data_IF_429106574993
#
_entry.id   IF_429106574993
#
_cell.length_a   1.000
_cell.length_b   1.000
_cell.length_c   1.000
_cell.angle_alpha   90.00
_cell.angle_beta   90.00
_cell.angle_gamma   90.00
#
_symmetry.space_group_name_H-M   'P 1'
#
loop_
_entity.id
_entity.type
_entity.pdbx_description
1 polymer ?
#
# COMPACT_ATOMS: atom_id res chain seq x y z
N UNK A 1 -4.86 -37.31 -10.43
CA UNK A 1 -4.04 -37.41 -9.05
C UNK A 1 -3.38 -36.55 -9.09
N UNK A 2 -3.31 -35.34 -8.08
CA UNK A 2 -2.60 -34.33 -7.85
C UNK A 2 -3.05 -33.68 -6.17
N UNK A 3 -1.86 -33.74 -5.64
CA UNK A 3 -2.71 -33.59 -4.43
C UNK A 3 -2.65 -31.93 -3.95
N UNK A 4 -3.32 -31.01 -3.18
CA UNK A 4 -2.85 -29.91 -2.85
C UNK A 4 -2.15 -30.04 -1.81
N UNK A 5 -1.16 -28.90 -2.19
CA UNK A 5 -0.39 -28.50 -0.80
C UNK A 5 -0.63 -27.18 -0.29
N UNK A 6 -1.69 -26.64 0.84
CA UNK A 6 -2.55 -25.79 1.60
C UNK A 6 -1.29 -25.68 2.41
N UNK A 7 -0.42 -24.57 2.34
CA UNK A 7 0.47 -24.37 3.25
C UNK A 7 0.21 -23.02 4.01
N UNK A 8 -0.75 -23.30 5.02
CA UNK A 8 -0.93 -22.21 6.23
C UNK A 8 0.54 -21.57 6.76
N UNK A 9 0.55 -20.53 6.33
CA UNK A 9 1.19 -19.69 7.06
C UNK A 9 0.91 -18.66 8.74
N UNK A 10 1.06 -19.29 9.34
CA UNK A 10 1.08 -19.31 10.71
C UNK A 10 1.63 -17.79 10.77
N UNK A 11 0.99 -16.32 11.46
CA UNK A 11 1.68 -15.27 11.69
C UNK A 11 2.53 -15.21 12.99
N UNK A 12 3.36 -14.45 12.51
CA UNK A 12 4.90 -14.43 13.18
C UNK A 12 4.47 -13.97 14.64
N UNK A 13 4.52 -14.35 16.19
CA UNK A 13 4.49 -13.76 17.13
C UNK A 13 5.56 -12.52 17.43
N UNK A 14 4.99 -11.90 17.65
CA UNK A 14 6.18 -10.05 17.85
C UNK A 14 6.32 -9.96 19.31
N UNK A 15 7.59 -9.77 19.42
CA UNK A 15 8.56 -9.66 21.03
C UNK A 15 7.96 -8.20 21.17
N UNK A 16 7.77 -8.73 22.93
CA UNK A 16 7.15 -7.62 23.81
C UNK A 16 7.99 -6.28 23.49
N UNK A 17 8.88 -6.74 23.63
CA UNK A 17 9.95 -4.99 23.68
C UNK A 17 9.44 -4.10 22.38
N UNK A 18 8.84 -4.75 21.20
CA UNK A 18 8.66 -3.92 19.93
C UNK A 18 7.57 -2.84 20.22
N UNK A 19 6.23 -3.71 21.55
CA UNK A 19 5.43 -3.12 21.56
C UNK A 19 5.54 -1.76 22.01
N UNK A 20 6.56 -1.33 23.06
CA UNK A 20 6.58 -0.08 23.76
C UNK A 20 6.66 1.10 22.55
N UNK A 21 7.38 0.89 21.44
CA UNK A 21 8.32 1.54 21.04
C UNK A 21 7.21 1.94 19.74
N UNK A 22 5.73 1.11 18.88
CA UNK A 22 4.48 1.01 18.90
C UNK A 22 3.74 1.98 19.13
N UNK A 23 3.52 1.68 20.73
CA UNK A 23 2.59 2.93 21.42
C UNK A 23 3.31 4.16 21.67
N UNK A 24 4.15 4.47 21.49
CA UNK A 24 5.08 5.92 21.54
C UNK A 24 5.03 6.51 20.11
N UNK A 25 5.09 5.73 19.13
CA UNK A 25 4.97 5.92 17.89
C UNK A 25 3.12 6.78 17.51
N UNK A 26 2.29 5.75 17.83
CA UNK A 26 0.91 6.28 17.89
C UNK A 26 0.31 7.50 18.62
N UNK A 27 1.20 7.98 19.53
CA UNK A 27 1.05 9.26 20.22
C UNK A 27 1.34 10.60 19.58
N UNK A 28 2.16 10.29 18.70
CA UNK A 28 2.52 11.43 17.99
C UNK A 28 1.65 11.63 16.45
N UNK A 29 0.81 10.36 16.01
CA UNK A 29 0.48 9.81 14.40
C UNK A 29 -0.90 10.46 14.51
N UNK A 30 -1.37 11.45 15.43
CA UNK A 30 -2.86 12.29 15.22
C UNK A 30 -2.54 13.33 13.75
N UNK A 31 -1.91 13.02 13.32
CA UNK A 31 -1.35 14.59 11.71
C UNK A 31 -1.27 13.79 10.93
N UNK A 32 -0.96 12.91 10.49
CA UNK A 32 -0.87 12.02 9.02
C UNK A 32 -2.28 10.94 9.37
N UNK A 33 -3.39 11.65 9.13
CA UNK A 33 -4.50 10.43 8.67
C UNK A 33 -4.57 10.18 8.01
N UNK A 34 -4.15 8.93 7.20
CA UNK A 34 -4.82 8.80 6.21
C UNK A 34 -6.33 8.33 6.51
N UNK A 35 -7.42 8.77 5.83
CA UNK A 35 -8.51 8.74 6.03
C UNK A 35 -9.31 7.34 6.40
N UNK A 36 -8.34 6.32 6.93
CA UNK A 36 -9.43 4.83 6.69
C UNK A 36 -9.27 4.47 8.29
N UNK A 37 -9.97 5.70 8.38
CA UNK A 37 -10.76 5.51 9.89
C UNK A 37 -12.02 4.41 9.79
N UNK A 38 -11.95 3.61 9.67
CA UNK A 38 -12.81 2.56 9.10
C UNK A 38 -13.79 2.01 10.61
N UNK A 39 -14.88 2.53 10.55
CA UNK A 39 -15.85 2.22 12.63
C UNK A 39 -15.59 0.58 12.32
N UNK A 40 -15.72 -0.02 13.22
CA UNK A 40 -16.31 -0.98 13.65
C UNK A 40 -17.68 -1.68 12.97
N UNK A 41 -17.70 -2.70 12.51
CA UNK A 41 -19.31 -2.65 11.33
C UNK A 41 -19.98 -3.71 12.71
N UNK A 42 -21.25 -3.84 12.46
CA UNK A 42 -21.79 -4.35 13.91
C UNK A 42 -22.40 -5.63 13.36
N UNK A 43 -22.71 -5.91 11.70
CA UNK A 43 -22.90 -7.18 11.40
C UNK A 43 -22.00 -7.98 10.93
N UNK A 44 -20.55 -7.42 10.23
CA UNK A 44 -19.70 -8.10 9.93
C UNK A 44 -18.03 -7.80 10.54
N UNK A 45 -17.35 -9.64 10.67
CA UNK A 45 -16.22 -9.03 11.72
C UNK A 45 -15.34 -8.46 11.18
N UNK A 46 -14.95 -8.54 10.20
CA UNK A 46 -14.30 -7.14 9.72
C UNK A 46 -14.46 -5.85 8.71
N UNK A 47 -13.84 -4.98 8.83
CA UNK A 47 -13.99 -3.73 7.99
C UNK A 47 -13.53 -3.99 6.85
N UNK A 48 -14.29 -3.75 5.57
CA UNK A 48 -14.40 -3.14 4.09
C UNK A 48 -15.13 -1.90 3.90
N UNK A 49 -14.57 -1.39 2.58
CA UNK A 49 -15.54 -0.62 2.32
C UNK A 49 -16.82 -1.20 2.06
N UNK A 50 -16.92 -2.64 0.87
CA UNK A 50 -18.00 -3.00 0.60
C UNK A 50 -18.90 -3.88 1.37
N UNK A 51 -18.22 -4.20 2.94
CA UNK A 51 -19.08 -4.85 4.06
C UNK A 51 -19.77 -3.69 4.42
N UNK A 52 -19.35 -2.03 4.70
CA UNK A 52 -19.77 -0.83 5.17
C UNK A 52 -20.96 -0.51 4.71
N UNK A 53 -21.01 -0.44 3.19
CA UNK A 53 -22.07 -0.27 2.08
C UNK A 53 -22.95 -0.91 2.43
N UNK A 54 -22.73 -2.21 2.42
CA UNK A 54 -23.88 -3.52 2.58
C UNK A 54 -24.68 -3.59 4.06
N UNK A 55 -23.44 -3.42 5.17
CA UNK A 55 -24.24 -3.05 6.43
C UNK A 55 -25.26 -1.39 6.45
N UNK A 56 -24.67 -0.52 5.76
CA UNK A 56 -25.61 0.78 5.58
C UNK A 56 -26.82 0.19 4.72
N UNK A 57 -26.46 -0.09 3.89
CA UNK A 57 -28.07 -0.62 2.67
C UNK A 57 -28.74 -1.70 3.56
N UNK A 58 -28.40 -2.86 4.39
CA UNK A 58 -29.50 -3.62 5.29
C UNK A 58 -29.63 -3.07 6.30
N UNK A 59 -29.29 -2.06 6.74
CA UNK A 59 -29.83 -0.87 8.18
C UNK A 59 -31.36 -0.06 7.58
N UNK A 60 -30.61 0.55 6.01
CA UNK A 60 -31.90 1.13 5.66
C UNK A 60 -33.06 -0.16 5.33
N UNK A 61 -32.66 -0.79 4.56
CA UNK A 61 -33.82 -1.67 4.02
C UNK A 61 -34.78 -1.92 5.35
N UNK A 62 -33.94 -2.61 6.43
CA UNK A 62 -34.35 -3.04 7.49
C UNK A 62 -35.51 -2.17 8.34
N UNK A 63 -35.10 -0.90 8.32
CA UNK A 63 -35.96 0.46 8.77
C UNK A 63 -37.16 0.66 7.89
N UNK A 64 -37.54 0.40 6.60
CA UNK A 64 -38.25 0.40 6.05
C UNK A 64 -38.99 -0.99 5.69
N UNK A 65 -38.43 -1.43 5.45
CA UNK A 65 -39.63 -2.57 4.77
C UNK A 65 -39.73 -4.04 5.88
N UNK A 66 -38.73 -3.94 7.28
CA UNK A 66 -38.69 -4.82 8.24
C UNK A 66 -37.93 -6.14 7.48
N UNK A 67 -37.61 -6.57 6.44
CA UNK A 67 -36.95 -7.66 5.95
C UNK A 67 -35.46 -7.37 5.79
N UNK A 68 -34.84 -8.71 4.99
CA UNK A 68 -33.70 -8.60 4.49
C UNK A 68 -33.58 -9.10 3.58
N UNK A 69 -32.74 -9.01 2.39
CA UNK A 69 -32.49 -9.66 1.14
C UNK A 69 -31.72 -11.52 1.50
N UNK A 70 -31.51 -12.42 0.71
CA UNK A 70 -31.24 -13.78 1.11
C UNK A 70 -29.85 -13.24 1.19
N UNK A 71 -29.42 -12.49 0.40
CA UNK A 71 -27.38 -12.28 0.32
C UNK A 71 -27.15 -11.49 1.48
N UNK A 72 -28.22 -10.46 2.51
CA UNK A 72 -27.61 -9.61 3.24
C UNK A 72 -27.08 -10.49 4.38
N UNK A 73 -26.23 -9.72 5.41
CA UNK A 73 -25.78 -10.45 6.59
C UNK A 73 -27.09 -10.67 7.29
N UNK A 74 -27.20 -11.64 8.20
CA UNK A 74 -27.91 -12.03 8.80
C UNK A 74 -28.21 -11.23 10.26
N UNK A 75 -29.09 -10.87 10.87
CA UNK A 75 -29.65 -10.02 11.78
C UNK A 75 -30.97 -10.57 12.76
N UNK A 76 -30.62 -10.64 13.85
CA UNK A 76 -31.36 -11.34 14.86
C UNK A 76 -32.65 -10.71 14.99
N UNK A 77 -33.68 -11.34 14.55
CA UNK A 77 -35.44 -11.15 14.67
C UNK A 77 -35.85 -10.68 13.25
N UNK A 78 -34.75 -10.83 12.19
CA UNK A 78 -35.42 -10.62 10.10
C UNK A 78 -35.47 -11.38 10.14
N UNK A 79 -36.83 -11.60 9.13
CA UNK A 79 -36.65 -12.83 7.83
C UNK A 79 -36.29 -12.07 6.80
N UNK A 80 -36.07 -13.35 5.81
CA UNK A 80 -35.92 -13.12 4.68
C UNK A 80 -37.18 -12.33 3.86
N UNK A 81 -36.89 -11.06 2.81
CA UNK A 81 -38.34 -10.75 2.10
C UNK A 81 -38.87 -12.04 1.65
N UNK A 82 -40.01 -11.73 1.39
CA UNK A 82 -40.72 -12.33 0.35
C UNK A 82 -40.92 -11.98 -1.20
N UNK A 83 -41.59 -12.68 -2.32
CA UNK A 83 -40.82 -12.24 -3.47
C UNK A 83 -41.92 -10.65 -3.96
N UNK A 84 -42.84 -10.42 -2.98
CA UNK A 84 -43.74 -9.59 -2.71
C UNK A 84 -43.18 -8.35 -2.21
N UNK A 85 -42.82 -8.40 -1.34
CA UNK A 85 -41.99 -7.45 -0.41
C UNK A 85 -40.69 -7.15 -0.83
N UNK A 86 -39.82 -8.06 -1.41
CA UNK A 86 -39.10 -7.82 -2.17
C UNK A 86 -38.90 -6.56 -3.48
N UNK A 87 -39.90 -6.96 -4.27
CA UNK A 87 -40.51 -5.92 -5.61
C UNK A 87 -41.02 -4.68 -5.13
N UNK A 88 -42.20 -4.79 -4.22
CA UNK A 88 -42.53 -3.71 -3.89
C UNK A 88 -41.84 -2.35 -3.00
N UNK A 89 -41.10 -3.15 -1.97
CA UNK A 89 -40.63 -2.15 -0.72
C UNK A 89 -38.76 -2.18 -1.16
N UNK A 90 -38.55 -3.88 -1.22
CA UNK A 90 -37.28 -3.78 -1.07
C UNK A 90 -35.93 -3.32 -2.13
N UNK A 91 -36.35 -3.26 -3.57
CA UNK A 91 -36.15 -3.17 -4.53
C UNK A 91 -36.24 -1.47 -4.51
N UNK A 92 -36.89 -0.99 -4.35
CA UNK A 92 -37.38 0.77 -4.56
C UNK A 92 -36.77 1.44 -4.00
N UNK A 93 -36.70 0.86 -2.46
CA UNK A 93 -35.78 1.40 -1.13
C UNK A 93 -34.37 1.46 -1.35
N UNK A 94 -33.76 0.40 -2.33
CA UNK A 94 -32.21 0.32 -2.48
C UNK A 94 -31.95 1.32 -3.40
N UNK A 95 -32.72 1.31 -4.47
CA UNK A 95 -32.69 2.56 -5.90
C UNK A 95 -32.51 3.76 -5.11
N UNK A 96 -33.25 4.11 -4.11
CA UNK A 96 -33.49 5.59 -3.38
C UNK A 96 -31.98 5.19 -2.46
N UNK A 97 -31.54 4.79 -2.15
CA UNK A 97 -30.51 4.91 -0.53
C UNK A 97 -29.06 4.75 -1.67
N UNK A 98 -29.16 4.36 -3.16
CA UNK A 98 -28.07 4.17 -3.91
C UNK A 98 -28.31 6.30 -4.26
N UNK A 99 -29.43 6.51 -4.89
CA UNK A 99 -29.72 7.79 -5.44
C UNK A 99 -29.68 8.80 -4.34
N UNK A 100 -30.07 8.65 -3.25
CA UNK A 100 -29.64 9.68 -2.13
C UNK A 100 -28.17 9.89 -1.49
N UNK A 101 -27.25 9.02 -1.75
CA UNK A 101 -26.05 9.21 -1.66
C UNK A 101 -25.67 9.49 -0.27
N UNK A 102 -26.43 8.64 0.50
CA UNK A 102 -26.39 9.25 2.19
C UNK A 102 -25.46 8.26 3.04
N UNK A 103 -24.47 7.59 2.66
CA UNK A 103 -23.79 6.90 3.49
C UNK A 103 -22.24 7.27 3.46
N UNK A 104 -21.46 7.45 4.46
CA UNK A 104 -20.30 8.08 4.46
C UNK A 104 -19.64 6.77 4.82
N UNK A 105 -18.89 5.60 3.93
CA UNK A 105 -17.79 5.04 3.93
C UNK A 105 -15.97 4.92 4.11
N UNK A 106 -15.46 5.26 4.93
CA UNK A 106 -13.88 5.37 4.81
C UNK A 106 -13.59 4.48 3.71
N UNK A 107 -12.26 5.16 3.55
CA UNK A 107 -11.36 3.61 2.50
C UNK A 107 -11.04 2.78 3.58
N UNK A 108 -10.22 1.61 3.04
CA UNK A 108 -10.35 0.50 4.16
C UNK A 108 -8.32 0.82 4.18
N UNK A 109 -7.74 0.46 5.28
CA UNK A 109 -6.23 0.92 5.38
C UNK A 109 -5.83 -0.67 4.75
N UNK A 110 -5.67 -1.69 4.84
CA UNK A 110 -5.64 -2.75 4.17
C UNK A 110 -6.72 -3.36 3.32
N UNK A 111 -6.02 -2.80 1.83
CA UNK A 111 -6.78 -3.25 1.26
C UNK A 111 -6.10 -4.47 -0.18
N UNK A 112 -6.11 -5.38 -0.65
CA UNK A 112 -6.15 -6.54 -1.22
C UNK A 112 -6.76 -6.44 -2.72
N UNK A 113 -5.78 -5.70 -4.01
CA UNK A 113 -6.54 -5.60 -5.03
C UNK A 113 -5.90 -6.63 -6.15
N UNK A 114 -6.87 -7.70 -6.58
CA UNK A 114 -6.33 -8.52 -7.85
C UNK A 114 -6.71 -7.40 -9.39
N UNK A 115 -6.07 -6.85 -10.32
CA UNK A 115 -5.40 -6.93 -11.56
C UNK A 115 -6.22 -8.05 -12.51
N UNK A 116 -7.12 -7.76 -12.77
CA UNK A 116 -7.68 -9.08 -13.99
C UNK A 116 -7.48 -8.16 -15.53
N UNK A 117 -6.83 -9.51 -15.80
CA UNK A 117 -6.71 -9.70 -17.72
C UNK A 117 -7.67 -10.42 -18.08
N UNK A 118 -8.62 -10.20 -18.96
CA UNK A 118 -9.46 -10.99 -20.08
C UNK A 118 -8.46 -11.43 -21.44
N UNK A 119 -8.71 -12.72 -21.45
CA UNK A 119 -8.28 -13.37 -22.72
C UNK A 119 -8.93 -14.56 -22.98
N UNK A 120 -10.03 -14.69 -24.55
CA UNK A 120 -10.76 -15.40 -24.68
C UNK A 120 -10.73 -16.27 -25.82
N UNK A 121 -10.61 -17.07 -26.10
CA UNK A 121 -10.06 -18.41 -27.23
C UNK A 121 -11.38 -19.12 -27.71
N UNK A 122 -11.37 -19.61 -28.79
CA UNK A 122 -12.47 -20.92 -29.34
C UNK A 122 -11.96 -21.99 -28.20
N UNK A 123 -12.79 -22.56 -27.44
CA UNK A 123 -12.51 -23.93 -26.76
C UNK A 123 -12.18 -25.11 -27.38
N UNK A 124 -12.39 -25.08 -28.57
CA UNK A 124 -12.53 -26.06 -29.73
C UNK A 124 -12.30 -25.85 -31.23
N UNK A 125 -11.21 -25.44 -31.32
CA UNK A 125 -10.91 -24.97 -32.77
C UNK A 125 -11.76 -25.63 -34.13
N UNK A 126 -12.20 -27.30 -33.70
CA UNK A 126 -12.39 -27.88 -35.07
C UNK A 126 -13.81 -28.95 -34.99
N UNK A 127 -14.02 -28.42 -36.47
CA UNK A 127 -15.19 -29.20 -36.70
C UNK A 127 -15.16 -30.65 -36.81
N UNK A 128 -13.76 -31.17 -36.94
CA UNK A 128 -13.28 -32.35 -37.10
C UNK A 128 -12.56 -32.68 -35.98
N UNK A 129 -12.74 -32.70 -34.09
CA UNK A 129 -11.94 -33.50 -33.69
C UNK A 129 -12.95 -34.62 -33.68
N UNK A 130 -12.43 -35.93 -33.56
CA UNK A 130 -13.35 -36.87 -32.89
C UNK A 130 -13.61 -36.51 -31.46
N UNK A 131 -14.79 -36.30 -31.11
CA UNK A 131 -14.55 -36.41 -29.52
C UNK A 131 -14.39 -37.29 -29.09
N UNK A 132 -12.84 -37.61 -28.72
CA UNK A 132 -12.25 -38.67 -28.57
C UNK A 132 -12.26 -39.30 -26.89
N UNK A 133 -12.04 -40.62 -26.29
CA UNK A 133 -12.34 -40.69 -25.28
C UNK A 133 -12.00 -39.78 -24.26
N UNK A 134 -10.97 -38.73 -24.40
CA UNK A 134 -10.53 -38.06 -23.59
C UNK A 134 -11.38 -36.89 -23.06
N UNK A 135 -12.51 -36.24 -24.33
CA UNK A 135 -13.26 -35.75 -23.81
C UNK A 135 -14.79 -36.26 -23.83
N UNK A 136 -15.12 -37.63 -23.49
CA UNK A 136 -16.22 -38.02 -23.16
C UNK A 136 -17.25 -37.34 -21.87
N UNK A 137 -16.52 -36.93 -21.08
CA UNK A 137 -17.41 -35.74 -20.08
C UNK A 137 -18.33 -34.76 -20.42
N UNK A 138 -18.08 -34.20 -21.70
CA UNK A 138 -18.58 -33.32 -22.38
C UNK A 138 -19.84 -33.92 -23.08
N UNK A 139 -19.93 -35.40 -23.41
CA UNK A 139 -21.10 -36.21 -24.06
C UNK A 139 -22.02 -36.58 -22.73
N UNK A 140 -21.62 -36.07 -21.86
CA UNK A 140 -22.55 -36.83 -20.32
C UNK A 140 -24.03 -35.87 -20.26
N UNK A 141 -24.15 -34.94 -20.58
CA UNK A 141 -25.39 -33.91 -20.41
C UNK A 141 -26.66 -35.24 -20.95
N UNK A 142 -27.80 -35.42 -20.74
CA UNK A 142 -28.95 -35.70 -21.47
C UNK A 142 -29.64 -34.28 -22.45
N UNK A 143 -30.04 -34.45 -24.22
CA UNK A 143 -30.69 -33.64 -24.88
C UNK A 143 -29.54 -33.33 -25.75
N UNK A 144 -28.30 -34.27 -26.38
CA UNK A 144 -27.18 -34.10 -26.94
C UNK A 144 -27.63 -34.37 -28.34
N UNK A 145 -27.80 -34.17 -29.63
CA UNK A 145 -28.33 -34.79 -30.87
C UNK A 145 -27.44 -35.69 -31.27
N UNK A 146 -28.18 -36.89 -32.24
CA UNK A 146 -27.00 -38.31 -31.76
C UNK A 146 -26.05 -37.81 -33.24
N UNK A 147 -26.24 -36.88 -33.79
CA UNK A 147 -25.16 -36.25 -35.27
C UNK A 147 -24.21 -35.54 -34.72
N UNK A 148 -23.43 -35.85 -35.12
CA UNK A 148 -21.44 -35.06 -34.79
C UNK A 148 -21.76 -33.62 -35.15
N UNK A 149 -22.37 -32.82 -35.96
CA UNK A 149 -22.53 -31.29 -36.18
C UNK A 149 -23.70 -31.21 -34.97
N UNK A 150 -24.94 -31.31 -35.07
CA UNK A 150 -25.64 -30.94 -33.80
C UNK A 150 -24.66 -30.45 -32.40
N UNK A 151 -23.96 -32.25 -31.90
CA UNK A 151 -23.31 -32.06 -31.03
C UNK A 151 -22.50 -31.06 -30.47
N UNK A 152 -21.68 -30.87 -31.81
CA UNK A 152 -19.86 -29.54 -31.50
C UNK A 152 -21.12 -28.47 -31.60
N UNK A 153 -22.04 -27.76 -32.33
CA UNK A 153 -23.14 -26.57 -31.95
C UNK A 153 -23.56 -26.48 -30.59
N UNK A 154 -24.18 -27.78 -30.15
CA UNK A 154 -24.75 -27.84 -28.73
C UNK A 154 -23.84 -27.47 -27.89
N UNK A 155 -22.36 -27.87 -27.99
CA UNK A 155 -21.62 -27.84 -26.77
C UNK A 155 -20.49 -26.08 -27.42
N UNK A 156 -20.49 -25.75 -28.55
CA UNK A 156 -20.25 -24.47 -28.60
C UNK A 156 -21.07 -23.08 -27.64
N UNK A 157 -22.26 -23.57 -27.92
CA UNK A 157 -23.38 -23.28 -27.69
C UNK A 157 -23.85 -23.11 -26.28
N UNK A 158 -23.12 -24.08 -25.82
CA UNK A 158 -23.54 -24.14 -23.64
C UNK A 158 -22.42 -24.49 -22.79
N UNK A 159 -21.05 -24.82 -23.77
CA UNK A 159 -20.05 -24.97 -22.76
C UNK A 159 -19.40 -23.44 -22.50
N UNK A 160 -18.73 -23.14 -21.54
CA UNK A 160 -17.81 -21.94 -21.62
C UNK A 160 -16.57 -22.98 -20.50
N UNK A 161 -15.54 -22.94 -20.73
CA UNK A 161 -13.90 -22.80 -19.68
C UNK A 161 -13.21 -21.53 -19.58
N UNK A 162 -13.28 -21.87 -18.12
CA UNK A 162 -12.85 -20.09 -17.42
C UNK A 162 -11.35 -20.86 -17.17
N UNK A 163 -10.17 -20.13 -17.00
CA UNK A 163 -8.79 -20.84 -16.75
C UNK A 163 -9.00 -19.51 -15.74
N UNK A 164 -8.37 -19.62 -15.11
CA UNK A 164 -8.03 -18.30 -13.39
C UNK A 164 -6.88 -18.83 -13.36
N UNK A 165 -5.58 -17.71 -13.61
CA UNK A 165 -4.30 -17.81 -13.11
C UNK A 165 -3.73 -16.31 -12.84
N UNK A 166 -2.89 -16.49 -12.26
CA UNK A 166 -2.51 -15.25 -11.90
C UNK A 166 -0.78 -15.06 -13.29
N UNK A 167 -0.85 -13.97 -13.48
CA UNK A 167 -0.24 -13.62 -15.06
C UNK A 167 1.39 -13.33 -14.32
N UNK A 168 1.69 -13.28 -13.06
CA UNK A 168 3.07 -13.40 -12.65
C UNK A 168 2.80 -13.80 -10.83
N UNK A 169 4.40 -14.64 -10.70
CA UNK A 169 3.90 -14.91 -9.00
C UNK A 169 4.88 -13.32 -8.30
N UNK A 170 4.86 -12.54 -8.76
CA UNK A 170 4.40 -11.30 -7.94
C UNK A 170 3.37 -10.32 -7.43
N UNK A 171 4.11 -9.90 -5.78
CA UNK A 171 2.97 -9.47 -5.08
C UNK A 171 3.85 -7.59 -5.16
N UNK A 172 2.83 -6.91 -5.92
CA UNK A 172 3.11 -5.45 -5.46
C UNK A 172 2.61 -4.84 -4.50
N UNK A 173 3.22 -4.81 -3.35
CA UNK A 173 3.00 -4.29 -1.98
C UNK A 173 2.80 -2.44 -1.98
N UNK A 174 2.53 -1.82 -1.52
CA UNK A 174 1.74 -0.06 -1.69
C UNK A 174 1.45 0.24 -0.03
N UNK A 175 2.40 0.82 0.33
CA UNK A 175 2.71 0.95 1.86
C UNK A 175 2.70 2.86 1.55
N UNK A 176 1.70 3.76 2.34
CA UNK A 176 2.03 4.63 2.99
C UNK A 176 3.22 5.38 3.86
N UNK A 177 3.74 5.79 4.08
CA UNK A 177 4.63 6.30 5.38
C UNK A 177 4.91 7.78 4.79
N UNK A 178 4.94 7.97 6.38
CA UNK A 178 5.30 9.62 6.61
C UNK A 178 6.65 10.21 5.99
N UNK A 179 6.23 11.05 4.77
CA UNK A 179 7.63 11.94 4.01
C UNK A 179 8.43 12.20 5.25
N UNK A 180 8.00 12.79 6.75
CA UNK A 180 9.19 13.35 7.59
C UNK A 180 8.10 12.87 8.77
N UNK A 181 9.44 12.11 9.35
CA UNK A 181 9.34 11.68 10.92
C UNK A 181 10.48 12.37 11.52
N UNK A 182 9.49 12.49 13.26
CA UNK A 182 10.66 13.27 14.02
C UNK A 182 11.77 12.88 14.02
N UNK A 183 12.73 11.88 14.17
CA UNK A 183 14.00 11.88 13.62
C UNK A 183 14.81 12.04 12.72
N UNK A 184 14.10 12.52 11.48
CA UNK A 184 14.77 13.31 10.27
C UNK A 184 14.50 14.77 10.73
N UNK A 185 13.53 15.23 11.38
CA UNK A 185 13.54 16.53 11.32
C UNK A 185 14.59 16.77 12.91
N UNK A 186 14.73 15.91 13.74
CA UNK A 186 15.91 16.49 14.36
C UNK A 186 17.02 16.32 14.01
N UNK A 187 17.13 14.98 12.92
CA UNK A 187 18.42 14.97 12.23
C UNK A 187 19.42 16.13 11.55
N UNK A 188 18.01 17.11 10.64
CA UNK A 188 18.38 17.72 9.56
C UNK A 188 18.77 19.36 10.64
N UNK A 189 17.82 19.69 11.87
CA UNK A 189 18.10 20.70 12.36
C UNK A 189 19.52 20.57 13.33
N UNK A 190 20.12 19.04 13.64
CA UNK A 190 20.83 18.95 14.33
C UNK A 190 22.27 18.79 13.58
N UNK A 191 22.18 18.15 12.36
CA UNK A 191 23.52 18.52 11.29
C UNK A 191 23.21 20.15 11.25
N UNK A 192 22.55 21.15 10.75
CA UNK A 192 22.56 21.96 10.31
C UNK A 192 23.19 23.01 11.23
N UNK A 193 23.05 22.76 12.88
CA UNK A 193 23.61 23.37 13.95
C UNK A 193 24.78 23.09 14.57
N UNK A 194 25.25 21.83 14.10
CA UNK A 194 26.55 21.01 14.29
C UNK A 194 27.49 21.73 13.43
N UNK A 195 26.86 21.76 12.39
CA UNK A 195 28.05 22.28 11.05
C UNK A 195 28.18 23.70 11.32
N UNK A 196 27.51 24.68 11.73
CA UNK A 196 27.73 26.06 12.34
C UNK A 196 28.61 26.23 13.35
N UNK A 197 28.41 25.21 14.12
CA UNK A 197 28.72 25.42 15.90
C UNK A 197 30.26 25.26 15.31
N UNK A 198 30.54 24.26 14.71
CA UNK A 198 31.79 23.06 13.97
C UNK A 198 32.77 24.44 12.93
N UNK A 199 31.76 25.28 12.32
CA UNK A 199 32.63 26.00 11.78
C UNK A 199 33.41 27.50 12.74
N UNK A 200 32.09 27.59 13.96
CA UNK A 200 32.95 28.92 14.78
C UNK A 200 33.63 28.30 15.61
N UNK A 201 34.12 26.49 16.13
CA UNK A 201 35.23 26.53 17.05
C UNK A 201 36.24 26.35 16.09
N UNK A 202 36.38 25.79 15.12
CA UNK A 202 37.62 26.00 13.96
C UNK A 202 38.20 27.62 14.02
N UNK A 203 37.31 28.73 13.93
CA UNK A 203 37.67 29.92 13.82
C UNK A 203 38.28 30.47 15.00
N UNK A 204 37.26 29.79 16.09
CA UNK A 204 38.32 29.98 17.61
C UNK A 204 39.97 29.54 17.80
N UNK A 205 39.74 28.50 17.18
CA UNK A 205 41.28 28.03 17.15
C UNK A 205 42.12 28.82 16.30
N UNK A 206 41.92 29.03 15.22
CA UNK A 206 42.42 29.88 14.51
C UNK A 206 43.02 30.78 15.11
N UNK A 207 42.01 32.01 15.82
CA UNK A 207 42.66 33.13 16.61
C UNK A 207 43.72 32.52 17.58
N UNK A 208 43.44 31.75 18.26
CA UNK A 208 44.59 31.04 19.07
C UNK A 208 45.89 31.11 18.50
N UNK A 209 45.84 30.22 17.40
CA UNK A 209 47.06 30.13 16.82
C UNK A 209 47.84 31.39 16.18
N UNK A 210 46.65 32.31 15.73
CA UNK A 210 47.46 33.68 15.48
C UNK A 210 47.98 34.60 16.82
N UNK A 211 47.65 34.19 17.50
CA UNK A 211 48.06 34.91 19.21
C UNK A 211 49.02 34.17 19.43
N UNK A 212 49.52 32.95 19.23
CA UNK A 212 50.52 32.35 20.13
C UNK A 212 51.87 32.74 18.99
N UNK A 213 51.09 32.68 17.74
CA UNK A 213 52.64 32.79 16.80
C UNK A 213 53.41 34.10 16.85
N UNK A 214 51.92 35.32 16.87
CA UNK A 214 52.39 36.87 17.62
C UNK A 214 53.15 36.89 18.57
N UNK A 215 52.91 36.28 20.17
CA UNK A 215 54.05 36.11 20.95
C UNK A 215 55.04 36.02 20.83
N UNK A 216 54.88 34.27 19.92
CA UNK A 216 56.04 33.89 19.79
C UNK A 216 57.34 34.94 19.29
N UNK A 217 57.22 35.33 17.57
CA UNK A 217 57.39 36.45 17.40
C UNK A 217 57.56 38.04 17.72
N UNK A 218 57.09 38.23 18.94
CA UNK A 218 57.59 39.57 19.36
C UNK A 218 58.49 38.94 20.96
N UNK A 219 58.25 38.09 21.24
CA UNK A 219 59.66 37.27 22.25
C UNK A 219 60.70 36.79 20.62
N UNK A 220 60.83 37.02 19.91
CA UNK A 220 62.04 37.13 18.47
C UNK A 220 62.33 38.10 17.86
N UNK A 221 62.02 39.27 18.68
CA UNK A 221 62.04 41.14 17.70
C UNK A 221 63.97 40.77 17.79
N UNK A 222 64.48 40.44 18.57
CA UNK A 222 66.12 39.91 18.52
C UNK A 222 66.54 39.52 17.47
N UNK A 223 66.11 38.65 16.46
CA UNK A 223 66.57 38.00 15.62
C UNK A 223 65.85 37.45 14.42
N UNK A 224 65.77 38.27 12.92
CA UNK A 224 65.38 38.11 11.89
C UNK A 224 63.47 37.82 11.33
N UNK A 225 63.43 38.82 10.51
CA UNK A 225 62.42 38.84 9.83
C UNK A 225 63.00 37.92 8.43
N UNK A 226 62.12 36.48 8.18
CA UNK A 226 61.48 35.71 7.10
C UNK A 226 61.22 34.11 7.86
N UNK A 227 59.68 34.19 8.00
CA UNK A 227 59.05 32.92 7.84
C UNK A 227 57.57 33.15 8.27
N UNK A 228 56.52 33.82 7.21
CA UNK A 228 56.06 34.53 7.91
C UNK A 228 54.67 34.42 6.68
N UNK A 229 54.43 33.67 6.07
CA UNK A 229 53.76 33.89 4.41
C UNK A 229 53.35 32.27 3.58
N UNK A 230 53.97 31.09 4.64
CA UNK A 230 53.75 30.09 3.89
C UNK A 230 52.69 29.16 4.62
N UNK A 231 51.92 29.22 6.31
CA UNK A 231 51.43 29.17 6.59
C UNK A 231 50.03 29.14 6.16
N UNK A 232 49.82 30.36 6.10
CA UNK A 232 48.31 31.38 6.05
C UNK A 232 47.70 30.96 4.99
N UNK A 233 48.47 30.95 4.04
CA UNK A 233 48.09 30.83 2.19
C UNK A 233 47.58 29.37 2.30
N UNK A 234 47.82 28.15 3.07
CA UNK A 234 47.95 26.94 2.74
C UNK A 234 46.18 26.18 3.13
N UNK A 235 45.95 27.19 4.47
CA UNK A 235 44.38 27.09 4.68
C UNK A 235 43.41 27.44 3.81
N UNK A 236 43.92 28.44 3.90
CA UNK A 236 42.63 29.37 2.74
C UNK A 236 42.30 28.45 1.75
N UNK A 237 43.32 27.92 0.69
CA UNK A 237 43.26 27.54 -0.25
C UNK A 237 42.82 26.07 -0.13
N UNK A 238 43.46 25.47 1.11
CA UNK A 238 42.34 24.18 1.52
C UNK A 238 41.10 23.90 1.73
N UNK A 239 40.33 25.68 1.71
CA UNK A 239 38.59 25.16 2.04
C UNK A 239 38.29 25.43 1.09
N UNK A 240 38.81 26.33 0.39
CA UNK A 240 38.03 26.39 -1.60
C UNK A 240 37.87 24.99 -1.96
N UNK A 241 39.11 24.17 -2.15
CA UNK A 241 39.47 22.98 -2.42
C UNK A 241 38.65 22.05 -2.05
N UNK A 242 38.00 21.89 -0.90
CA UNK A 242 37.41 20.75 0.25
C UNK A 242 35.55 20.97 -0.14
N UNK A 243 35.14 22.12 -0.37
CA UNK A 243 34.22 22.28 -0.21
C UNK A 243 33.27 21.85 -1.74
N UNK A 244 34.22 22.27 -2.68
CA UNK A 244 34.03 22.51 -4.31
C UNK A 244 33.72 20.68 -4.40
N UNK A 245 34.17 19.33 -3.35
CA UNK A 245 33.57 18.15 -3.81
C UNK A 245 32.46 17.60 -2.91
N UNK A 246 32.27 17.99 -1.97
CA UNK A 246 30.98 18.13 -0.81
C UNK A 246 29.29 17.92 -1.32
N UNK A 247 29.49 19.30 -1.97
CA UNK A 247 28.38 20.14 -2.92
C UNK A 247 28.21 18.71 -4.42
N UNK A 248 28.17 17.16 -3.90
CA UNK A 248 27.95 16.69 -5.28
C UNK A 248 26.42 16.80 -5.11
N UNK A 249 25.76 17.54 -5.81
CA UNK A 249 24.65 17.08 -6.50
C UNK A 249 24.42 16.31 -7.61
N UNK A 250 24.21 14.95 -7.34
CA UNK A 250 23.51 14.41 -8.30
C UNK A 250 22.26 14.68 -8.75
N UNK A 251 22.01 15.60 -9.23
CA UNK A 251 20.67 15.53 -10.19
C UNK A 251 20.90 14.31 -11.49
N UNK A 252 20.54 13.18 -10.88
CA UNK A 252 20.08 12.11 -11.51
C UNK A 252 18.42 12.47 -12.17
N UNK A 253 18.55 13.00 -13.38
CA UNK A 253 17.39 12.50 -13.79
C UNK A 253 16.83 11.30 -14.00
N UNK A 254 15.52 11.09 -13.79
CA UNK A 254 14.93 10.04 -14.14
C UNK A 254 13.95 10.20 -14.20
#
# INVERSE_FOLDING_TARGET
>A
MASPIGSIVKPLKKSPKSLMLEYLFMITNRRFNSDCDGRGLDLYPKYSRNNCYMESLTKYILQQCKCRAWFMADVINTSTCSIKEALDCMWPAWEDFDNAYNYTCPVDCEERVYKTRLSSALFLPQKLLPLTKKYKFLMRPKGIPNDTEGAVDFILENYSVINLFFDELRLDTIQQTPAYGFFRLVGDVGGQLGLVLGASVITIVEIIDLVIINRYRASRTNYVSNFGTFGVIFCIFGFFGTFGKFVGVELGYA
#
